data_IF_120749260353
#
_entry.id   IF_120749260353
#
_cell.length_a   1.000
_cell.length_b   1.000
_cell.length_c   1.000
_cell.angle_alpha   90.00
_cell.angle_beta   90.00
_cell.angle_gamma   90.00
#
_symmetry.space_group_name_H-M   'P 1'
#
loop_
_entity.id
_entity.type
_entity.pdbx_description
1 polymer ?
#
# COMPACT_ATOMS: atom_id res chain seq x y z
N UNK A 1 41.21 -14.49 -188.95
CA UNK A 1 40.14 -14.30 -190.04
C UNK A 1 38.36 -14.31 -189.04
N UNK A 2 37.09 -14.71 -189.62
CA UNK A 2 36.35 -14.66 -188.94
C UNK A 2 35.62 -14.43 -187.42
N UNK A 3 35.14 -13.95 -186.52
CA UNK A 3 33.51 -13.85 -186.62
C UNK A 3 32.93 -14.92 -185.90
N UNK A 4 32.16 -14.75 -184.80
CA UNK A 4 31.29 -13.60 -184.58
C UNK A 4 30.72 -13.43 -182.94
N UNK A 5 30.07 -12.42 -182.19
CA UNK A 5 29.37 -11.85 -181.28
C UNK A 5 28.22 -12.40 -181.21
N UNK A 6 27.45 -12.14 -180.14
CA UNK A 6 27.46 -11.14 -178.90
C UNK A 6 27.80 -11.82 -177.21
N UNK A 7 27.01 -11.41 -175.94
CA UNK A 7 26.04 -10.67 -175.15
C UNK A 7 26.81 -10.15 -173.65
N UNK A 8 25.86 -9.53 -172.60
CA UNK A 8 26.62 -8.83 -171.40
C UNK A 8 24.97 -9.50 -170.61
N UNK A 9 24.41 -9.62 -169.25
CA UNK A 9 24.95 -8.91 -168.36
C UNK A 9 25.03 -9.23 -166.60
N UNK A 10 25.35 -9.14 -166.01
CA UNK A 10 25.98 -8.20 -164.89
C UNK A 10 25.80 -7.75 -163.49
N UNK A 11 26.43 -8.26 -162.69
CA UNK A 11 27.23 -8.28 -161.20
C UNK A 11 26.19 -7.84 -160.05
N UNK A 12 27.07 -8.54 -159.21
CA UNK A 12 26.33 -8.09 -157.21
C UNK A 12 27.72 -8.69 -156.47
N UNK A 13 27.79 -8.12 -154.90
CA UNK A 13 29.01 -8.61 -154.23
C UNK A 13 28.47 -8.17 -152.62
N UNK A 14 29.23 -8.69 -151.74
CA UNK A 14 29.00 -8.77 -150.17
C UNK A 14 30.43 -9.24 -149.83
N UNK A 15 31.00 -8.09 -148.70
CA UNK A 15 31.79 -8.57 -147.62
C UNK A 15 31.52 -7.57 -146.27
N UNK A 16 30.94 -7.93 -145.11
CA UNK A 16 30.77 -6.86 -143.59
C UNK A 16 30.89 -7.63 -142.64
N UNK A 17 30.78 -9.04 -142.25
CA UNK A 17 30.21 -9.41 -141.31
C UNK A 17 30.58 -9.18 -139.85
N UNK A 18 32.11 -9.63 -139.80
CA UNK A 18 33.09 -9.68 -138.48
C UNK A 18 32.91 -8.32 -138.00
N UNK A 19 32.39 -7.52 -138.20
CA UNK A 19 32.68 -6.52 -137.17
C UNK A 19 31.68 -6.17 -135.85
N UNK A 20 30.67 -6.62 -136.57
CA UNK A 20 29.35 -6.47 -135.65
C UNK A 20 29.39 -7.47 -134.31
N UNK A 21 29.84 -8.35 -134.22
CA UNK A 21 29.67 -9.56 -132.78
C UNK A 21 30.63 -8.65 -131.87
N UNK A 22 32.03 -8.26 -132.52
CA UNK A 22 32.57 -7.54 -131.44
C UNK A 22 32.37 -6.81 -130.86
N UNK A 23 31.18 -5.30 -131.52
CA UNK A 23 31.00 -4.62 -130.84
C UNK A 23 30.00 -4.80 -129.97
N UNK A 24 29.18 -5.92 -130.34
CA UNK A 24 27.82 -5.90 -129.04
C UNK A 24 28.47 -6.97 -127.85
N UNK A 25 29.24 -7.80 -127.89
CA UNK A 25 30.25 -8.37 -126.67
C UNK A 25 30.74 -7.16 -125.85
N UNK A 26 31.63 -6.15 -126.51
CA UNK A 26 32.37 -5.46 -126.14
C UNK A 26 31.39 -4.08 -125.60
N UNK A 27 29.70 -4.27 -126.11
CA UNK A 27 29.13 -3.02 -125.82
C UNK A 27 28.43 -3.79 -124.48
N UNK A 28 27.73 -5.34 -124.17
CA UNK A 28 27.19 -5.20 -122.97
C UNK A 28 28.42 -5.69 -121.91
N UNK A 29 29.58 -5.97 -122.03
CA UNK A 29 30.56 -6.34 -121.55
C UNK A 29 30.95 -4.41 -120.80
N UNK A 30 31.38 -3.34 -121.17
CA UNK A 30 31.23 -2.10 -121.02
C UNK A 30 29.99 -1.78 -120.63
N UNK A 31 28.69 -2.41 -120.74
CA UNK A 31 27.07 -1.96 -120.17
C UNK A 31 27.03 -2.07 -118.68
N UNK A 32 27.66 -3.45 -118.59
CA UNK A 32 27.81 -3.99 -117.59
C UNK A 32 28.70 -3.49 -116.28
N UNK A 33 30.17 -3.54 -117.48
CA UNK A 33 30.61 -2.62 -116.05
C UNK A 33 30.35 -0.82 -115.97
N UNK A 34 29.66 -0.54 -116.95
CA UNK A 34 29.72 1.23 -116.96
C UNK A 34 28.65 0.91 -115.61
N UNK A 35 27.84 0.13 -116.26
CA UNK A 35 26.71 0.03 -114.99
C UNK A 35 26.87 -0.54 -113.88
N UNK A 36 27.92 -1.01 -113.44
CA UNK A 36 28.44 -1.19 -112.26
C UNK A 36 29.60 0.21 -111.53
N UNK A 37 29.56 0.78 -112.19
CA UNK A 37 30.69 1.87 -111.98
C UNK A 37 29.55 3.24 -111.87
N UNK A 38 28.50 3.36 -112.39
CA UNK A 38 27.32 4.34 -112.22
C UNK A 38 26.57 3.91 -110.64
N UNK A 39 26.50 2.52 -110.59
CA UNK A 39 25.42 2.02 -109.38
C UNK A 39 26.69 1.94 -107.87
N UNK A 40 27.93 1.44 -108.54
CA UNK A 40 28.80 1.19 -107.08
C UNK A 40 28.36 2.53 -106.00
N UNK A 41 28.93 3.78 -106.29
CA UNK A 41 29.02 4.78 -105.46
C UNK A 41 27.40 5.15 -104.74
N UNK A 42 26.36 4.57 -105.54
CA UNK A 42 24.38 4.76 -104.64
C UNK A 42 24.88 3.46 -103.45
N UNK A 43 25.20 1.98 -104.35
CA UNK A 43 25.39 1.09 -103.69
C UNK A 43 25.85 1.53 -101.96
N UNK A 44 27.42 2.12 -102.38
CA UNK A 44 28.22 2.31 -101.63
C UNK A 44 27.91 3.32 -100.29
N UNK A 45 27.36 4.36 -100.61
CA UNK A 45 26.63 5.38 -99.79
C UNK A 45 24.99 4.72 -99.16
N UNK A 46 24.22 3.95 -100.04
CA UNK A 46 23.43 3.29 -99.40
C UNK A 46 23.82 2.59 -98.14
N UNK A 47 24.67 1.64 -98.28
CA UNK A 47 25.32 0.87 -97.18
C UNK A 47 26.14 1.19 -96.19
N UNK A 48 26.74 2.38 -96.63
CA UNK A 48 26.57 3.34 -95.39
C UNK A 48 25.99 4.16 -94.73
N UNK A 49 24.37 4.48 -95.21
CA UNK A 49 23.79 4.71 -94.43
C UNK A 49 22.92 3.67 -93.77
N UNK A 50 23.02 2.62 -94.19
CA UNK A 50 22.51 1.76 -93.50
C UNK A 50 23.49 0.69 -92.44
N UNK A 51 24.58 1.07 -92.16
CA UNK A 51 25.54 0.56 -91.45
C UNK A 51 25.29 1.79 -90.36
N UNK A 52 25.06 3.39 -90.79
CA UNK A 52 25.10 4.03 -89.74
C UNK A 52 23.12 4.11 -89.13
N UNK A 53 22.37 3.91 -89.82
CA UNK A 53 21.15 3.28 -89.34
C UNK A 53 20.93 2.47 -88.58
N UNK A 54 22.08 0.84 -88.46
CA UNK A 54 21.98 -0.05 -87.46
C UNK A 54 22.37 0.20 -85.96
N UNK A 55 24.03 1.33 -86.60
CA UNK A 55 24.65 1.87 -85.52
C UNK A 55 23.22 2.81 -84.26
N UNK A 56 22.38 3.71 -84.61
CA UNK A 56 21.42 4.39 -84.24
C UNK A 56 20.37 3.84 -83.84
N UNK A 57 20.27 2.94 -84.12
CA UNK A 57 18.99 1.60 -84.06
C UNK A 57 19.90 0.73 -82.48
N UNK A 58 20.90 0.24 -82.95
CA UNK A 58 21.67 -0.27 -81.30
C UNK A 58 21.45 0.73 -80.27
N UNK A 59 22.12 2.10 -80.70
CA UNK A 59 22.32 3.13 -79.66
C UNK A 59 20.61 3.64 -78.95
N UNK A 60 19.39 3.79 -79.98
CA UNK A 60 18.65 3.87 -79.34
C UNK A 60 17.94 2.51 -78.44
N UNK A 61 18.22 1.27 -79.02
CA UNK A 61 17.53 -0.05 -78.33
C UNK A 61 18.15 -0.13 -76.50
N UNK A 62 19.48 0.17 -76.94
CA UNK A 62 20.57 0.11 -75.31
C UNK A 62 19.98 1.36 -74.47
N UNK A 63 19.37 2.20 -74.79
CA UNK A 63 18.94 3.79 -74.52
C UNK A 63 17.64 3.24 -73.35
N UNK A 64 16.75 2.48 -74.79
CA UNK A 64 15.58 1.57 -74.43
C UNK A 64 15.98 1.14 -72.40
N UNK A 65 16.58 0.22 -72.98
CA UNK A 65 16.64 -0.71 -72.17
C UNK A 65 17.17 -0.52 -70.66
N UNK A 66 17.89 0.60 -70.99
CA UNK A 66 18.44 1.41 -69.49
C UNK A 66 17.40 2.11 -68.97
N UNK A 67 16.42 2.51 -69.79
CA UNK A 67 14.54 3.37 -69.19
C UNK A 67 13.93 2.07 -68.69
N UNK A 68 13.87 1.23 -69.20
CA UNK A 68 13.45 -0.12 -68.85
C UNK A 68 13.63 -0.42 -67.59
N UNK A 69 15.10 -0.51 -67.30
CA UNK A 69 15.68 -0.91 -66.26
C UNK A 69 15.50 0.03 -64.89
N UNK A 70 15.60 1.55 -65.04
CA UNK A 70 15.35 2.90 -64.19
C UNK A 70 14.03 3.13 -63.76
N UNK A 71 13.05 2.44 -65.02
CA UNK A 71 11.18 2.58 -64.65
C UNK A 71 11.32 1.27 -63.71
N UNK A 72 11.87 0.24 -63.96
CA UNK A 72 11.61 -1.08 -62.96
C UNK A 72 12.30 -0.48 -61.37
N UNK A 73 13.54 -0.02 -61.46
CA UNK A 73 13.94 0.40 -60.50
C UNK A 73 12.81 1.61 -59.22
N UNK A 74 12.35 2.33 -60.57
CA UNK A 74 11.13 3.64 -59.97
C UNK A 74 10.09 3.27 -58.82
N UNK A 75 9.99 2.07 -59.90
CA UNK A 75 8.82 1.34 -59.63
C UNK A 75 9.10 0.80 -58.14
N UNK A 76 9.91 -0.59 -58.08
CA UNK A 76 10.76 -0.81 -56.35
C UNK A 76 10.95 0.17 -55.42
N UNK A 77 11.41 1.25 -55.52
CA UNK A 77 11.53 2.35 -54.53
C UNK A 77 10.34 3.09 -54.64
N UNK A 78 9.56 3.36 -55.21
CA UNK A 78 8.02 3.44 -55.18
C UNK A 78 7.26 2.43 -53.71
N UNK A 79 6.84 1.43 -54.48
CA UNK A 79 6.78 0.62 -53.42
C UNK A 79 7.47 0.34 -52.11
N UNK A 80 8.73 0.52 -51.98
CA UNK A 80 9.24 0.95 -50.61
C UNK A 80 9.07 1.89 -49.89
N UNK A 81 8.60 2.64 -50.53
CA UNK A 81 8.32 4.27 -49.93
C UNK A 81 6.83 4.22 -49.39
N UNK A 82 5.81 3.82 -50.14
CA UNK A 82 4.68 2.88 -49.68
C UNK A 82 4.34 1.91 -48.23
N UNK A 83 5.42 1.44 -48.38
CA UNK A 83 5.86 0.32 -47.45
C UNK A 83 6.47 0.88 -46.14
N UNK A 84 7.28 2.09 -46.26
CA UNK A 84 8.39 2.76 -45.43
C UNK A 84 6.96 3.85 -44.49
N UNK A 85 6.07 4.17 -45.59
CA UNK A 85 4.43 5.17 -44.94
C UNK A 85 3.78 4.73 -43.98
N UNK A 86 3.58 3.64 -44.83
CA UNK A 86 2.42 2.64 -43.97
C UNK A 86 2.92 1.95 -42.27
N UNK A 87 4.33 1.50 -42.30
CA UNK A 87 5.18 1.56 -40.80
C UNK A 87 5.21 2.77 -40.03
N UNK A 88 5.68 4.12 -40.81
CA UNK A 88 5.30 5.30 -39.97
C UNK A 88 4.08 5.92 -39.32
N UNK A 89 2.93 5.50 -40.16
CA UNK A 89 1.85 5.15 -39.42
C UNK A 89 1.16 4.09 -38.28
N UNK A 90 2.31 3.46 -38.74
CA UNK A 90 2.03 2.46 -37.39
C UNK A 90 2.45 2.98 -35.81
N UNK A 91 3.80 3.17 -36.35
CA UNK A 91 4.93 3.38 -35.22
C UNK A 91 4.07 5.06 -34.81
N UNK A 92 3.77 5.71 -35.60
CA UNK A 92 2.82 7.21 -35.06
C UNK A 92 1.61 6.70 -33.88
N UNK A 93 0.75 5.52 -34.74
CA UNK A 93 -0.36 5.30 -34.01
C UNK A 93 0.23 4.25 -32.76
N UNK A 94 0.68 3.08 -32.62
CA UNK A 94 1.67 2.73 -31.64
C UNK A 94 2.31 3.72 -30.28
N UNK A 95 2.77 4.92 -30.80
CA UNK A 95 3.43 5.79 -29.46
C UNK A 95 2.23 6.69 -29.23
N UNK A 96 1.01 6.88 -30.26
CA UNK A 96 -0.05 7.73 -29.52
C UNK A 96 -0.57 6.69 -28.00
N UNK A 97 -0.68 5.37 -28.39
CA UNK A 97 -1.64 4.92 -27.50
C UNK A 97 -0.71 4.42 -26.52
N UNK A 98 0.85 4.42 -26.39
CA UNK A 98 1.55 4.15 -25.30
C UNK A 98 1.58 5.83 -24.60
N UNK A 99 1.40 6.64 -25.20
CA UNK A 99 1.49 8.12 -24.36
C UNK A 99 0.18 8.04 -23.89
N UNK A 100 -0.78 7.54 -24.12
CA UNK A 100 -2.13 7.65 -23.50
C UNK A 100 -1.75 6.63 -22.03
N UNK A 101 -1.63 5.61 -22.39
CA UNK A 101 -1.06 4.80 -21.30
C UNK A 101 -0.43 4.96 -20.35
N UNK A 102 0.93 5.44 -20.48
CA UNK A 102 1.32 6.13 -19.65
C UNK A 102 0.49 7.70 -18.63
N UNK A 103 0.19 8.01 -19.40
CA UNK A 103 -0.83 9.10 -19.16
C UNK A 103 -1.60 8.91 -18.14
N UNK A 104 -2.42 7.36 -18.03
CA UNK A 104 -3.32 6.87 -17.37
C UNK A 104 -2.99 6.21 -15.94
N UNK A 105 -1.54 5.59 -15.79
CA UNK A 105 -0.94 5.26 -15.09
C UNK A 105 -0.29 6.24 -14.28
N UNK A 106 0.14 7.04 -14.65
CA UNK A 106 0.55 8.55 -13.94
C UNK A 106 -0.36 9.15 -12.79
N UNK A 107 -1.38 9.15 -13.34
CA UNK A 107 -3.03 9.61 -12.48
C UNK A 107 -3.25 8.69 -12.09
N UNK A 108 -3.51 7.50 -12.21
CA UNK A 108 -3.70 5.99 -11.41
C UNK A 108 -2.48 6.32 -9.85
N UNK A 109 -1.24 6.43 -10.39
CA UNK A 109 0.00 6.35 -9.09
C UNK A 109 -0.13 7.93 -8.24
N UNK A 110 -0.81 8.93 -8.87
CA UNK A 110 -0.93 9.96 -7.89
C UNK A 110 -2.05 9.81 -6.68
N UNK A 111 -3.29 8.99 -7.55
CA UNK A 111 -4.59 8.45 -6.81
C UNK A 111 -4.26 7.76 -5.38
N UNK A 112 -3.21 6.73 -6.10
CA UNK A 112 -2.59 5.46 -5.00
C UNK A 112 -1.66 6.60 -3.97
N UNK A 113 -0.76 7.01 -4.46
CA UNK A 113 -0.18 8.13 -3.01
C UNK A 113 -0.55 8.73 -2.48
N UNK A 114 -2.20 9.52 -2.87
CA UNK A 114 -2.88 10.14 -1.88
C UNK A 114 -3.90 9.51 -1.21
N UNK A 115 -4.58 8.26 -1.45
CA UNK A 115 -5.00 7.52 -0.88
C UNK A 115 -4.16 6.88 0.35
N UNK A 116 -2.63 6.49 -0.30
CA UNK A 116 -1.58 5.84 0.92
C UNK A 116 -1.43 6.90 1.80
N UNK A 117 -1.44 8.06 1.84
CA UNK A 117 -1.11 9.16 3.03
C UNK A 117 -2.54 9.79 3.23
N UNK A 118 -3.44 9.57 2.93
CA UNK A 118 -4.81 9.33 4.03
C UNK A 118 -4.57 8.21 4.92
N UNK A 119 -4.53 7.07 4.63
CA UNK A 119 -4.45 5.47 5.26
C UNK A 119 -3.42 5.71 5.72
N UNK A 120 -2.38 6.05 5.97
CA UNK A 120 -1.20 6.77 6.77
C UNK A 120 -2.20 7.25 8.39
N UNK A 121 -2.67 8.85 7.81
CA UNK A 121 -3.42 9.39 8.84
C UNK A 121 -4.24 8.62 9.42
N UNK A 122 -5.42 8.38 8.98
CA UNK A 122 -6.20 7.40 9.64
C UNK A 122 -5.76 6.02 10.57
N UNK A 123 -4.59 5.51 10.10
CA UNK A 123 -3.90 4.34 10.97
C UNK A 123 -2.93 5.52 12.35
N UNK A 124 -2.52 6.38 12.11
CA UNK A 124 -1.53 7.56 13.22
C UNK A 124 -2.92 7.89 14.10
N UNK A 125 -3.80 8.05 13.89
CA UNK A 125 -5.08 8.63 14.96
C UNK A 125 -6.03 7.80 15.18
N UNK A 126 -6.15 6.43 14.59
CA UNK A 126 -6.31 4.98 15.16
C UNK A 126 -5.49 4.73 16.39
N UNK A 127 -4.20 4.30 15.95
CA UNK A 127 -2.98 4.51 17.28
C UNK A 127 -3.26 5.29 18.48
N UNK A 128 -2.92 6.42 17.87
CA UNK A 128 -3.50 7.19 18.99
C UNK A 128 -4.54 7.58 19.77
N UNK A 129 -6.01 6.56 19.53
CA UNK A 129 -6.93 6.76 19.83
C UNK A 129 -6.92 5.19 20.80
N UNK A 130 -6.56 4.09 20.33
CA UNK A 130 -5.85 3.04 21.12
C UNK A 130 -5.24 3.28 22.57
N UNK A 131 -4.37 4.12 22.25
CA UNK A 131 -3.62 4.63 23.88
C UNK A 131 -4.04 5.10 24.70
N UNK A 132 -5.06 6.03 24.27
CA UNK A 132 -5.72 6.92 25.36
C UNK A 132 -6.51 5.95 25.77
N UNK A 133 -7.57 5.09 25.18
CA UNK A 133 -8.43 4.32 25.85
C UNK A 133 -7.12 3.49 26.48
N UNK A 134 -6.17 2.46 26.24
CA UNK A 134 -5.51 1.73 26.95
C UNK A 134 -5.13 2.82 28.54
N UNK A 135 -4.52 3.60 27.83
CA UNK A 135 -4.23 4.35 29.30
C UNK A 135 -5.88 4.52 30.77
N UNK A 136 -6.93 4.71 30.26
CA UNK A 136 -7.99 4.78 30.75
C UNK A 136 -9.34 3.69 31.36
N UNK A 137 -8.39 2.63 30.65
CA UNK A 137 -8.62 0.95 30.89
C UNK A 137 -7.49 0.66 32.27
N UNK A 138 -6.05 0.80 32.19
CA UNK A 138 -5.28 1.38 33.61
C UNK A 138 -5.75 2.25 34.56
N UNK A 139 -6.45 3.23 34.57
CA UNK A 139 -7.28 4.26 35.74
C UNK A 139 -8.20 3.37 35.78
N UNK A 140 -8.90 3.08 35.51
CA UNK A 140 -10.25 2.04 35.62
C UNK A 140 -9.96 1.33 36.69
N UNK A 141 -8.93 0.11 36.15
CA UNK A 141 -7.81 -0.98 37.07
C UNK A 141 -8.17 -0.47 38.47
N UNK A 142 -7.47 0.34 38.05
CA UNK A 142 -6.96 0.58 39.53
C UNK A 142 -7.66 1.61 40.32
N UNK A 143 -8.57 2.29 40.13
CA UNK A 143 -9.83 2.76 40.54
C UNK A 143 -10.88 1.34 41.15
N UNK A 144 -10.81 0.52 40.19
CA UNK A 144 -11.66 -0.69 40.67
C UNK A 144 -11.22 -1.64 41.60
N UNK A 145 -9.48 -2.06 42.07
CA UNK A 145 -8.67 -2.41 43.11
C UNK A 145 -8.96 -1.52 44.21
N UNK A 146 -9.04 -0.11 44.16
CA UNK A 146 -8.58 0.75 45.12
C UNK A 146 -10.34 0.55 46.05
N UNK A 147 -11.32 0.22 45.07
CA UNK A 147 -13.17 0.20 45.70
C UNK A 147 -12.87 -1.37 46.22
N UNK A 148 -12.48 -2.33 45.49
CA UNK A 148 -12.56 -3.83 46.38
C UNK A 148 -11.96 -3.81 47.25
N UNK A 149 -10.29 -3.16 47.47
CA UNK A 149 -10.02 -3.22 48.52
C UNK A 149 -10.79 -2.30 50.20
N UNK A 150 -11.32 -1.32 49.19
CA UNK A 150 -12.22 -0.55 50.44
C UNK A 150 -13.37 -1.26 50.58
N UNK A 151 -14.03 -2.17 49.83
CA UNK A 151 -15.18 -2.77 49.98
C UNK A 151 -15.12 -4.26 51.47
N UNK A 152 -14.01 -4.75 51.09
CA UNK A 152 -13.68 -5.87 52.00
C UNK A 152 -13.65 -5.33 53.74
N UNK A 153 -12.80 -3.96 53.58
CA UNK A 153 -12.23 -3.09 54.95
C UNK A 153 -13.71 -2.62 55.32
N UNK A 154 -14.70 -1.99 54.62
CA UNK A 154 -15.89 -1.72 55.07
C UNK A 154 -17.24 -3.62 55.74
N UNK A 155 -16.55 -4.41 55.14
CA UNK A 155 -17.11 -5.67 55.64
C UNK A 155 -16.48 -5.57 56.80
N UNK A 156 -15.59 -6.36 57.31
CA UNK A 156 -14.58 -5.77 58.75
C UNK A 156 -15.68 -4.78 59.85
N UNK A 157 -15.83 -3.78 59.41
CA UNK A 157 -16.24 -2.72 59.89
C UNK A 157 -17.74 -2.85 60.37
N UNK A 158 -18.67 -3.18 59.07
CA UNK A 158 -19.96 -3.66 59.13
C UNK A 158 -19.94 -4.79 60.27
N UNK A 159 -18.79 -5.71 60.62
CA UNK A 159 -19.12 -6.72 61.50
C UNK A 159 -18.56 -6.26 62.93
N UNK A 160 -17.62 -4.88 63.29
CA UNK A 160 -17.29 -4.39 64.35
C UNK A 160 -18.24 -3.51 64.87
N UNK A 161 -19.32 -2.86 63.81
CA UNK A 161 -19.97 -2.03 64.48
C UNK A 161 -21.48 -2.87 64.98
N UNK A 162 -21.63 -4.20 64.22
CA UNK A 162 -22.62 -4.90 64.75
C UNK A 162 -22.82 -5.51 65.87
N UNK A 163 -21.39 -5.86 66.47
CA UNK A 163 -20.65 -6.46 67.54
C UNK A 163 -20.97 -5.52 68.65
N UNK A 164 -19.98 -4.19 68.66
CA UNK A 164 -20.65 -3.08 68.87
C UNK A 164 -22.04 -2.52 69.90
N UNK A 165 -22.79 -2.52 68.44
CA UNK A 165 -24.54 -2.36 69.12
C UNK A 165 -24.71 -3.67 70.08
N UNK A 166 -24.21 -4.61 70.59
CA UNK A 166 -25.13 -5.74 71.53
C UNK A 166 -24.66 -4.90 73.15
N UNK A 167 -25.82 -4.80 73.89
CA UNK A 167 -25.41 -4.70 75.31
C UNK A 167 -23.98 -5.12 75.88
N UNK A 168 -23.35 -4.23 76.70
CA UNK A 168 -22.26 -4.75 77.49
C UNK A 168 -22.93 -5.94 78.43
N UNK A 169 -22.29 -6.60 78.83
CA UNK A 169 -22.55 -8.19 79.26
C UNK A 169 -22.59 -7.91 80.81
N UNK A 170 -23.51 -8.11 81.65
CA UNK A 170 -23.36 -7.88 83.32
C UNK A 170 -22.42 -8.61 84.14
N UNK A 171 -22.37 -10.05 83.53
CA UNK A 171 -21.09 -10.70 84.25
C UNK A 171 -19.63 -10.95 83.90
N UNK A 172 -18.76 -11.47 84.45
CA UNK A 172 -17.34 -11.14 84.78
C UNK A 172 -17.14 -11.69 83.50
N UNK A 173 -17.82 -12.82 83.31
CA UNK A 173 -17.19 -14.30 82.22
C UNK A 173 -17.68 -14.10 81.20
N UNK A 174 -18.91 -12.98 80.69
CA UNK A 174 -19.53 -13.02 79.99
C UNK A 174 -18.90 -11.17 79.10
N UNK A 175 -18.34 -10.76 79.83
CA UNK A 175 -17.38 -9.60 79.37
C UNK A 175 -16.29 -9.63 79.10
N UNK A 176 -15.40 -10.85 79.90
CA UNK A 176 -14.28 -11.58 79.03
C UNK A 176 -14.82 -12.12 77.18
N UNK A 177 -15.90 -12.84 77.69
CA UNK A 177 -15.69 -13.41 76.19
C UNK A 177 -16.48 -12.56 74.71
N UNK A 178 -17.31 -11.79 75.40
CA UNK A 178 -17.70 -10.97 74.21
C UNK A 178 -16.36 -9.48 74.20
N UNK A 179 -15.90 -8.69 75.75
CA UNK A 179 -14.68 -8.11 74.48
C UNK A 179 -13.46 -8.51 74.00
N UNK A 180 -13.00 -9.91 74.21
CA UNK A 180 -11.97 -10.45 73.54
C UNK A 180 -12.41 -10.79 72.17
N UNK A 181 -14.12 -11.43 71.79
CA UNK A 181 -14.76 -11.63 70.22
C UNK A 181 -14.75 -10.03 69.89
N UNK A 182 -14.91 -8.69 70.21
CA UNK A 182 -15.04 -7.08 70.21
C UNK A 182 -13.19 -7.68 69.39
N UNK A 183 -12.17 -8.16 69.69
CA UNK A 183 -11.00 -7.90 69.78
C UNK A 183 -10.27 -8.22 68.47
N UNK A 184 -10.91 -9.71 68.20
CA UNK A 184 -10.72 -10.29 67.37
C UNK A 184 -11.71 -9.41 65.81
N UNK A 185 -12.82 -9.30 65.74
CA UNK A 185 -12.96 -8.25 64.80
C UNK A 185 -12.36 -7.02 64.47
N UNK A 186 -12.03 -6.46 65.53
CA UNK A 186 -11.71 -4.69 65.76
C UNK A 186 -10.73 -4.89 64.90
N UNK A 187 -9.43 -5.94 65.27
CA UNK A 187 -8.08 -5.68 64.47
C UNK A 187 -8.08 -6.44 63.28
N UNK A 188 -8.94 -6.87 62.83
CA UNK A 188 -9.82 -7.21 61.30
C UNK A 188 -10.23 -5.78 60.63
N UNK A 189 -10.70 -5.35 61.42
CA UNK A 189 -11.19 -3.83 61.09
C UNK A 189 -9.93 -2.74 60.58
N UNK A 190 -9.26 -2.41 61.99
CA UNK A 190 -7.83 -1.82 61.61
C UNK A 190 -7.02 -1.98 63.21
N UNK A 191 -5.69 -3.10 62.78
CA UNK A 191 -5.19 -2.95 63.31
C UNK A 191 -4.82 -2.62 65.33
N UNK A 192 -5.28 -1.16 64.88
CA UNK A 192 -4.53 -0.25 65.97
C UNK A 192 -5.51 0.17 66.83
N UNK A 193 -6.84 -1.00 66.23
CA UNK A 193 -8.03 -0.81 68.11
C UNK A 193 -7.80 -1.78 68.29
N UNK A 194 -6.86 -3.05 68.16
CA UNK A 194 -6.19 -3.97 68.80
C UNK A 194 -6.06 -3.27 70.16
N UNK A 195 -4.89 -2.36 70.37
CA UNK A 195 -4.10 -1.95 71.37
C UNK A 195 -5.09 -1.08 72.03
N UNK A 196 -6.28 -0.20 71.92
CA UNK A 196 -7.44 0.03 72.11
C UNK A 196 -8.48 -0.51 73.10
N UNK A 197 -9.19 -1.76 72.82
CA UNK A 197 -9.83 -3.00 73.07
C UNK A 197 -8.96 -3.25 74.19
N UNK A 198 -7.57 -3.86 74.00
CA UNK A 198 -6.90 -4.31 75.09
C UNK A 198 -6.77 -2.90 76.85
N UNK A 199 -7.25 -1.61 76.50
CA UNK A 199 -7.45 -1.25 77.51
C UNK A 199 -9.08 -1.16 78.38
N UNK A 200 -10.13 -1.79 77.16
CA UNK A 200 -11.17 -1.52 77.84
C UNK A 200 -11.33 -3.48 78.30
N UNK A 201 -10.25 -4.62 77.88
CA UNK A 201 -10.06 -5.64 78.37
C UNK A 201 -9.57 -5.70 80.35
N UNK A 202 -8.56 -4.60 80.05
CA UNK A 202 -7.42 -4.92 81.46
C UNK A 202 -8.39 -4.38 82.34
N UNK A 203 -9.32 -3.60 81.87
CA UNK A 203 -10.36 -2.99 83.02
C UNK A 203 -11.89 -4.07 83.46
N UNK A 204 -11.62 -5.01 82.97
CA UNK A 204 -12.58 -5.76 83.02
C UNK A 204 -12.33 -6.07 84.60
N UNK A 205 -11.37 -6.72 84.89
CA UNK A 205 -11.59 -7.20 86.34
C UNK A 205 -11.46 -6.28 87.58
N UNK A 206 -10.71 -5.10 87.34
CA UNK A 206 -10.68 -4.14 88.48
C UNK A 206 -12.13 -3.69 88.29
N UNK A 207 -12.77 -3.61 87.66
CA UNK A 207 -14.52 -3.60 87.63
C UNK A 207 -15.65 -4.65 88.19
N UNK A 208 -15.50 -5.47 87.81
CA UNK A 208 -16.12 -6.86 88.62
C UNK A 208 -15.61 -7.02 89.63
N UNK A 209 -14.42 -6.63 90.28
CA UNK A 209 -13.93 -6.87 92.09
C UNK A 209 -14.14 -5.75 92.42
N UNK A 210 -14.48 -4.52 92.13
CA UNK A 210 -14.81 -3.31 92.64
C UNK A 210 -16.65 -3.72 92.82
N UNK A 211 -16.96 -3.91 91.85
CA UNK A 211 -18.95 -4.34 92.01
C UNK A 211 -19.36 -5.36 92.52
N UNK A 212 -18.88 -6.31 92.80
CA UNK A 212 -18.64 -7.44 93.51
C UNK A 212 -18.41 -7.25 95.35
N UNK A 213 -17.23 -6.36 95.14
CA UNK A 213 -17.55 -5.87 96.82
C UNK A 213 -18.67 -4.35 96.98
N UNK A 214 -19.49 -4.28 96.30
CA UNK A 214 -20.54 -3.63 96.84
C UNK A 214 -20.92 -3.72 97.91
N UNK A 215 -21.29 -2.14 98.77
CA UNK A 215 -21.29 -2.32 100.36
C UNK A 215 -23.05 -2.40 100.36
N UNK A 216 -23.47 -3.54 101.15
CA UNK A 216 -25.17 -3.82 101.48
C UNK A 216 -25.53 -2.68 102.19
N UNK A 217 -27.12 -2.75 102.11
CA UNK A 217 -27.91 -2.29 102.58
C UNK A 217 -27.69 -1.54 104.30
N UNK A 218 -26.94 -2.35 105.06
CA UNK A 218 -27.15 -2.36 106.53
C UNK A 218 -25.12 -1.61 106.16
N UNK A 219 -24.79 -1.16 104.75
CA UNK A 219 -22.98 -0.71 105.78
C UNK A 219 -22.65 1.08 106.01
N UNK A 220 -22.02 1.18 106.85
CA UNK A 220 -21.65 2.49 107.10
C UNK A 220 -21.19 3.08 106.21
N UNK A 221 -21.58 4.50 106.65
CA UNK A 221 -21.02 5.25 105.48
C UNK A 221 -19.49 5.32 105.59
N UNK A 222 -18.86 5.10 106.66
CA UNK A 222 -17.28 4.88 106.06
C UNK A 222 -17.17 3.24 105.03
N UNK A 223 -17.58 2.33 105.06
CA UNK A 223 -17.74 1.60 104.28
C UNK A 223 -17.88 1.49 102.62
N UNK A 224 -19.00 2.80 102.90
CA UNK A 224 -19.07 3.29 101.59
C UNK A 224 -18.61 4.13 100.83
N UNK A 225 -17.82 5.10 101.62
CA UNK A 225 -16.71 6.33 101.15
C UNK A 225 -15.74 5.06 100.72
N UNK A 226 -15.20 3.94 101.72
CA UNK A 226 -13.93 3.36 100.88
C UNK A 226 -14.18 2.81 99.77
N UNK A 227 -15.19 2.06 99.16
CA UNK A 227 -15.97 1.41 98.36
C UNK A 227 -15.14 2.31 96.94
N UNK A 228 -16.13 3.44 97.19
CA UNK A 228 -15.82 4.65 95.87
C UNK A 228 -14.72 5.22 95.78
N UNK A 229 -13.44 5.04 97.01
CA UNK A 229 -11.90 5.50 96.82
C UNK A 229 -11.69 4.09 96.06
N UNK A 230 -12.01 3.41 96.72
CA UNK A 230 -11.26 1.60 95.87
C UNK A 230 -11.36 1.54 94.75
N UNK A 231 -13.09 1.87 93.89
CA UNK A 231 -13.32 1.89 92.79
C UNK A 231 -12.40 2.93 91.78
N UNK A 232 -12.08 3.86 92.29
CA UNK A 232 -10.99 5.44 91.71
C UNK A 232 -9.47 4.56 91.58
N UNK A 233 -9.10 4.22 93.27
CA UNK A 233 -7.42 3.95 93.20
C UNK A 233 -7.41 2.31 92.33
N UNK A 234 -8.46 1.52 92.32
CA UNK A 234 -8.23 0.07 91.51
C UNK A 234 -8.35 0.58 89.55
N UNK A 235 -9.05 1.36 89.09
CA UNK A 235 -9.44 2.09 87.81
C UNK A 235 -10.18 1.46 87.42
N UNK A 236 -11.54 0.81 88.34
CA UNK A 236 -12.87 0.34 87.98
C UNK A 236 -13.92 1.44 87.27
N UNK A 237 -13.48 2.28 87.92
CA UNK A 237 -14.55 3.72 87.61
C UNK A 237 -14.33 3.99 85.69
N UNK A 238 -13.08 3.52 85.63
CA UNK A 238 -12.68 3.64 84.09
C UNK A 238 -13.08 2.89 83.27
N UNK A 239 -13.97 1.72 83.65
CA UNK A 239 -14.29 0.92 82.72
C UNK A 239 -15.02 0.97 81.37
N UNK A 240 -16.08 2.07 81.78
CA UNK A 240 -17.19 2.68 81.55
C UNK A 240 -16.34 3.82 79.97
N UNK A 241 -15.68 4.12 81.06
CA UNK A 241 -14.57 5.88 80.37
C UNK A 241 -13.98 4.83 78.95
N UNK A 242 -13.09 3.91 78.80
CA UNK A 242 -12.52 2.67 78.19
C UNK A 242 -13.48 3.01 77.07
N UNK A 243 -14.60 2.17 77.31
CA UNK A 243 -15.50 1.37 76.34
C UNK A 243 -15.63 2.79 75.51
N UNK A 244 -16.11 3.46 76.51
CA UNK A 244 -16.88 4.81 75.42
C UNK A 244 -15.59 5.26 74.53
N UNK A 245 -14.26 5.70 74.83
CA UNK A 245 -13.51 5.75 74.15
C UNK A 245 -13.06 4.86 72.94
N UNK A 246 -13.25 3.44 73.41
CA UNK A 246 -13.08 2.36 72.10
C UNK A 246 -14.03 2.69 71.09
N UNK A 247 -15.35 2.80 71.45
CA UNK A 247 -16.59 3.07 70.65
C UNK A 247 -16.28 4.01 69.78
N UNK A 248 -15.99 5.06 70.16
CA UNK A 248 -15.45 6.10 69.46
C UNK A 248 -14.58 6.22 68.52
N UNK A 249 -14.04 5.58 68.92
CA UNK A 249 -11.96 5.35 68.26
C UNK A 249 -12.90 4.60 66.72
N UNK A 250 -13.52 3.24 67.12
CA UNK A 250 -14.14 2.53 65.94
C UNK A 250 -14.89 3.10 65.09
N UNK A 251 -15.94 4.25 65.08
CA UNK A 251 -16.29 4.88 64.66
C UNK A 251 -15.87 5.89 63.97
N UNK A 252 -15.04 6.05 64.59
CA UNK A 252 -14.04 7.41 63.74
C UNK A 252 -12.87 6.55 62.36
N UNK A 253 -12.44 5.35 62.95
CA UNK A 253 -11.58 4.63 62.09
C UNK A 253 -12.88 4.13 60.51
N UNK A 254 -14.09 3.96 60.98
CA UNK A 254 -15.46 4.12 59.87
C UNK A 254 -15.85 5.30 59.17
N UNK A 255 -15.81 6.62 60.25
CA UNK A 255 -16.10 7.72 59.03
C UNK A 255 -14.63 7.97 57.99
N UNK A 256 -13.37 7.53 58.83
CA UNK A 256 -11.86 8.12 58.04
C UNK A 256 -12.13 7.06 56.79
N UNK A 257 -13.04 6.01 56.57
CA UNK A 257 -12.70 4.75 55.33
C UNK A 257 -14.40 5.49 54.86
N UNK A 258 -14.88 5.94 54.90
CA UNK A 258 -16.22 6.32 54.18
C UNK A 258 -15.65 7.77 53.53
N UNK A 259 -14.55 8.83 54.02
CA UNK A 259 -14.29 10.26 53.61
C UNK A 259 -13.18 9.40 52.64
N UNK A 260 -12.12 8.75 52.71
CA UNK A 260 -11.56 7.64 51.68
C UNK A 260 -12.28 7.10 50.51
N UNK A 261 -13.11 6.42 50.69
CA UNK A 261 -14.19 5.56 49.77
C UNK A 261 -14.70 6.77 48.73
N UNK A 262 -15.39 7.66 49.29
CA UNK A 262 -16.03 8.84 48.63
C UNK A 262 -14.83 9.68 47.43
N UNK A 263 -13.42 9.50 48.10
CA UNK A 263 -12.31 10.56 47.41
C UNK A 263 -11.94 9.33 46.20
N UNK A 264 -12.15 7.79 46.41
CA UNK A 264 -11.86 6.93 45.26
C UNK A 264 -13.12 7.25 44.09
N UNK A 265 -13.74 7.36 44.29
CA UNK A 265 -14.82 7.32 43.46
C UNK A 265 -15.70 8.58 42.55
N UNK A 266 -15.01 9.76 43.20
CA UNK A 266 -14.66 11.21 42.55
C UNK A 266 -13.80 10.89 41.34
#
# INVERSE_FOLDING_TARGET
>A
MSKKRPVKRKTSSPSLRNKLLGSIVVAFLFGSIFGYVLIQPQIDDLATNEVVLRSEINFLNNRINELEIKESELSVSKNTIENLQTKLGSYEKDQNELSQEISVLNNQLEQIEVELEIKQDELGLTVQNAQLSEQELDKANLRLESIKSTIIKFENDKLLLVELRKEVPTTRLQAQEHWQNVKVIAIQSDPNLGTKIDRVISMINPYYDWLENQPGVNATEAEFFNWIIEGNISGALNYTEEIGKFQNDALLTVIIRMDAALSIVS
#
